data_IF_754135124444
#
_entry.id   IF_754135124444
#
_cell.length_a   1.000
_cell.length_b   1.000
_cell.length_c   1.000
_cell.angle_alpha   90.00
_cell.angle_beta   90.00
_cell.angle_gamma   90.00
#
_symmetry.space_group_name_H-M   'P 1'
#
loop_
_entity.id
_entity.type
_entity.pdbx_description
1 polymer ?
#
# COMPACT_ATOMS: atom_id res chain seq x y z
N UNK A 1 -6.14 -9.79 -23.10
CA UNK A 1 -5.10 -10.39 -22.09
C UNK A 1 -5.19 -9.80 -21.03
N UNK A 2 -5.34 -10.48 -20.15
CA UNK A 2 -5.48 -10.47 -19.00
C UNK A 2 -3.98 -10.31 -18.47
N UNK A 3 -3.86 -8.90 -17.64
CA UNK A 3 -2.39 -8.45 -17.45
C UNK A 3 -2.31 -9.59 -15.68
N UNK A 4 -1.15 -10.48 -16.11
CA UNK A 4 -0.69 -11.52 -14.91
C UNK A 4 -0.61 -10.51 -13.56
N UNK A 5 -1.22 -10.92 -12.34
CA UNK A 5 -1.82 -10.57 -11.19
C UNK A 5 -0.08 -9.94 -10.33
N UNK A 6 0.06 -8.60 -9.77
CA UNK A 6 1.12 -8.15 -9.38
C UNK A 6 0.98 -8.01 -8.21
N UNK A 7 1.65 -8.45 -7.04
CA UNK A 7 1.82 -8.18 -6.16
C UNK A 7 0.75 -7.13 -4.91
N UNK A 8 0.36 -5.44 -6.08
CA UNK A 8 -0.24 -4.89 -5.65
C UNK A 8 -2.34 -5.26 -6.07
N UNK A 9 -2.08 -6.73 -6.76
CA UNK A 9 -4.15 -6.74 -7.00
C UNK A 9 -4.23 -7.17 -5.24
N UNK A 10 -3.35 -7.68 -4.39
CA UNK A 10 -3.63 -8.19 -2.81
C UNK A 10 -3.80 -6.85 -2.07
N UNK A 11 -3.77 -5.67 -2.57
CA UNK A 11 -4.13 -4.48 -1.73
C UNK A 11 -5.20 -3.92 -2.74
N UNK A 12 -5.47 -3.79 -4.59
CA UNK A 12 -6.28 -3.30 -4.94
C UNK A 12 -7.59 -3.83 -4.92
N UNK A 13 -7.87 -5.20 -4.86
CA UNK A 13 -8.91 -6.32 -4.48
C UNK A 13 -9.67 -5.92 -2.82
N UNK A 14 -9.10 -6.41 -1.88
CA UNK A 14 -9.79 -5.83 -0.42
C UNK A 14 -10.29 -4.52 -0.20
N UNK A 15 -9.36 -3.13 -1.13
CA UNK A 15 -9.87 -1.94 -1.77
C UNK A 15 -11.21 -1.76 -1.43
N UNK A 16 -11.30 -2.47 -3.26
CA UNK A 16 -12.48 -2.14 -4.08
C UNK A 16 -13.73 -3.71 -3.34
N UNK A 17 -13.61 -4.70 -2.48
CA UNK A 17 -14.59 -5.22 -1.80
C UNK A 17 -14.95 -4.99 -0.36
N UNK A 18 -14.08 -4.43 0.24
CA UNK A 18 -13.85 -4.17 2.05
C UNK A 18 -13.38 -3.03 2.04
N UNK A 19 -13.50 -2.11 1.19
CA UNK A 19 -13.77 -0.17 1.78
C UNK A 19 -13.57 0.18 2.54
N UNK A 20 -14.76 -0.15 4.05
CA UNK A 20 -14.82 0.47 5.03
C UNK A 20 -14.64 -0.13 6.24
N UNK A 21 -14.03 -1.43 5.83
CA UNK A 21 -13.38 -2.45 6.91
C UNK A 21 -12.14 -2.52 7.49
N UNK A 22 -12.06 -2.78 8.50
CA UNK A 22 -9.85 -2.58 8.49
C UNK A 22 -9.09 -3.54 8.05
N UNK A 23 -7.79 -2.60 7.68
CA UNK A 23 -7.15 -3.57 7.07
C UNK A 23 -5.98 -3.40 7.60
N UNK A 24 -5.46 -2.57 8.44
CA UNK A 24 -4.24 -2.50 9.47
C UNK A 24 -4.96 -2.08 10.75
N UNK A 25 -4.07 -2.40 12.16
CA UNK A 25 -4.03 -2.20 13.04
C UNK A 25 -2.39 -2.26 13.92
N UNK A 26 -2.09 -1.05 13.80
CA UNK A 26 -0.65 -0.51 14.74
C UNK A 26 -1.34 -0.43 15.82
N UNK A 27 -0.27 -2.22 16.29
CA UNK A 27 -0.37 -2.03 18.13
C UNK A 27 0.11 -0.96 19.12
N UNK A 28 1.45 -0.65 18.54
CA UNK A 28 2.47 0.59 19.19
C UNK A 28 1.50 1.84 19.00
N UNK A 29 0.54 2.31 18.79
CA UNK A 29 0.09 3.29 18.46
C UNK A 29 -1.83 3.70 18.79
N UNK A 30 -1.99 2.34 18.44
CA UNK A 30 -3.56 1.88 18.70
C UNK A 30 -4.19 2.26 17.42
N UNK A 31 -3.43 3.04 16.17
CA UNK A 31 -3.57 3.54 15.18
C UNK A 31 -5.07 2.22 14.15
N UNK A 32 -5.59 2.42 13.86
CA UNK A 32 -6.26 1.58 12.62
C UNK A 32 -6.97 2.48 11.25
N UNK A 33 -6.56 1.70 10.29
CA UNK A 33 -7.05 1.89 9.39
C UNK A 33 -8.02 1.10 8.26
N UNK A 34 -8.89 1.86 7.67
CA UNK A 34 -9.65 0.88 6.73
C UNK A 34 -9.12 1.00 5.24
N UNK A 35 -9.69 -0.08 4.64
CA UNK A 35 -8.97 -0.43 3.29
C UNK A 35 -9.34 0.84 2.56
N UNK A 36 -10.15 1.51 2.22
CA UNK A 36 -10.02 2.79 1.00
C UNK A 36 -9.12 3.75 2.34
N UNK A 37 -9.16 3.96 3.47
CA UNK A 37 -7.84 4.74 3.68
C UNK A 37 -6.18 3.89 3.15
N UNK A 38 -5.98 2.93 3.40
CA UNK A 38 -4.82 2.06 3.14
C UNK A 38 -4.80 2.31 1.04
N UNK A 39 -5.48 2.20 0.69
CA UNK A 39 -5.37 2.29 -1.11
C UNK A 39 -4.94 3.60 -1.77
N UNK A 40 -5.97 4.76 -0.92
CA UNK A 40 -5.21 6.25 -1.22
C UNK A 40 -4.12 6.46 -0.70
N UNK A 41 -4.09 5.93 0.20
CA UNK A 41 -2.13 6.12 1.01
C UNK A 41 -1.35 5.32 -0.04
N UNK A 42 -1.43 4.36 -0.66
CA UNK A 42 -0.68 3.84 -0.94
C UNK A 42 -0.96 4.10 -2.30
N UNK A 43 -1.67 4.52 -3.14
CA UNK A 43 -1.73 5.37 -4.76
C UNK A 43 -1.03 6.91 -4.17
N UNK A 44 -0.96 7.47 -3.36
CA UNK A 44 -0.70 8.66 -3.30
C UNK A 44 1.49 8.28 -2.67
N UNK A 45 1.70 6.94 -2.35
CA UNK A 45 2.93 6.52 -2.37
C UNK A 45 3.91 6.87 -4.05
N UNK A 46 3.06 5.45 -4.46
CA UNK A 46 3.00 5.01 -5.67
C UNK A 46 3.01 6.60 -6.27
N UNK A 47 2.24 7.58 -6.67
CA UNK A 47 2.53 8.54 -7.65
C UNK A 47 3.76 9.02 -7.59
N UNK A 48 4.09 9.70 -5.87
CA UNK A 48 5.77 10.18 -5.37
C UNK A 48 6.59 9.11 -6.03
N UNK A 49 6.33 8.05 -5.53
CA UNK A 49 7.72 7.65 -6.25
C UNK A 49 8.04 6.94 -7.74
N UNK A 50 6.92 7.62 -8.47
CA UNK A 50 6.98 7.81 -10.28
C UNK A 50 7.12 8.65 -10.24
N UNK A 51 6.80 10.13 -9.58
CA UNK A 51 7.94 11.19 -9.56
C UNK A 51 9.10 11.32 -9.33
N UNK A 52 10.05 10.41 -9.14
CA UNK A 52 11.35 10.19 -9.02
C UNK A 52 12.33 9.13 -10.09
N UNK A 53 11.41 9.56 -11.41
CA UNK A 53 11.72 8.60 -12.16
C UNK A 53 12.14 7.44 -12.18
N UNK A 54 11.52 6.77 -11.32
CA UNK A 54 11.83 5.29 -11.15
C UNK A 54 11.01 4.10 -12.37
N UNK A 55 11.44 2.89 -13.00
CA UNK A 55 11.29 2.04 -13.40
C UNK A 55 11.40 0.87 -13.13
N UNK A 56 10.24 0.35 -13.85
CA UNK A 56 10.22 -1.38 -13.79
C UNK A 56 11.42 -2.17 -13.83
N UNK A 57 11.66 -2.70 -12.53
CA UNK A 57 13.57 -3.06 -12.27
C UNK A 57 14.46 -3.15 -11.33
N UNK A 58 13.66 -1.70 -10.94
CA UNK A 58 14.35 -0.81 -10.07
C UNK A 58 14.27 -0.90 -8.81
N UNK A 59 15.40 -0.96 -8.04
CA UNK A 59 14.84 -1.05 -6.37
C UNK A 59 14.90 -0.02 -5.44
N UNK A 60 13.91 -0.27 -4.72
CA UNK A 60 13.70 0.74 -3.77
C UNK A 60 13.90 0.00 -2.33
N UNK A 61 14.97 0.83 -1.59
CA UNK A 61 15.15 1.02 -0.33
C UNK A 61 13.86 0.80 1.20
N UNK A 62 14.01 -0.23 1.89
CA UNK A 62 13.23 0.22 2.93
C UNK A 62 13.53 0.09 4.26
N UNK A 63 13.84 1.30 4.72
CA UNK A 63 14.13 1.41 6.47
C UNK A 63 13.66 1.71 7.41
N UNK A 64 12.09 1.11 7.73
CA UNK A 64 11.30 1.43 8.80
C UNK A 64 11.10 0.38 9.94
N UNK A 65 10.67 1.01 11.39
CA UNK A 65 10.30 0.11 12.17
C UNK A 65 8.66 -0.52 11.45
N UNK A 66 8.16 -1.47 12.07
CA UNK A 66 7.07 -2.12 12.01
C UNK A 66 5.81 -1.48 12.14
N UNK A 67 4.85 -1.01 11.25
CA UNK A 67 4.44 0.46 11.24
C UNK A 67 3.16 0.00 10.22
N UNK A 68 1.83 0.94 10.68
CA UNK A 68 0.93 1.18 9.85
C UNK A 68 1.86 1.83 8.27
N UNK A 69 2.48 2.85 8.20
CA UNK A 69 3.26 3.09 7.42
C UNK A 69 4.42 1.94 6.40
N UNK A 70 5.13 1.52 7.17
CA UNK A 70 5.65 0.56 6.83
C UNK A 70 4.89 -0.51 5.80
N UNK A 71 3.54 -0.99 6.36
CA UNK A 71 2.62 -1.68 5.53
C UNK A 71 2.13 -1.34 4.17
N UNK A 72 2.07 -0.11 3.77
CA UNK A 72 1.60 0.99 3.02
C UNK A 72 3.28 1.32 1.56
N UNK A 73 3.96 0.79 2.09
CA UNK A 73 5.05 0.62 1.39
C UNK A 73 5.07 -0.51 0.51
N UNK A 74 4.58 -1.59 0.66
CA UNK A 74 4.49 -2.52 -0.17
C UNK A 74 3.36 -2.73 -1.32
#
# INVERSE_FOLDING_TARGET
MGAEPTLAWTLRRPAAQYANKVATIDRGTGERRIWSEVADRVNGLASGLLGLDLEIGDRVGALMLNSGRHFELW
#
